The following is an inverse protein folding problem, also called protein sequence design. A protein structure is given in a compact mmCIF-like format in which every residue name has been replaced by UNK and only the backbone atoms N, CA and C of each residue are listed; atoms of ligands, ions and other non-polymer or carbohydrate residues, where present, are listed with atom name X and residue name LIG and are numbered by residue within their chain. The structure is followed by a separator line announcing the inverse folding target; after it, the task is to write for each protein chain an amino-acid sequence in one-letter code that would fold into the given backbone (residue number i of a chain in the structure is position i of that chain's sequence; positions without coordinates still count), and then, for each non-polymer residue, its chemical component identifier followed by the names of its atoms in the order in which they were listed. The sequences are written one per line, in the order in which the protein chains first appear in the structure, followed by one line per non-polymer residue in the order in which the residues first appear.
data_IF_936156525146
#
_entry.id   IF_936156525146
#
_cell.length_a   1.000
_cell.length_b   1.000
_cell.length_c   1.000
_cell.angle_alpha   90.00
_cell.angle_beta   90.00
_cell.angle_gamma   90.00
#
_symmetry.space_group_name_H-M   'P 1'
#
loop_
_entity.id
_entity.type
_entity.pdbx_description
1 polymer ?
#
# COMPACT_ATOMS: atom_id res chain seq x y z
N UNK A 1 0.30 3.02 33.11
CA UNK A 1 -0.99 2.86 32.12
C UNK A 1 -0.06 1.26 31.83
N UNK A 2 -0.79 -0.09 31.89
CA UNK A 2 -0.08 -1.09 31.60
C UNK A 2 0.29 -0.97 29.55
N UNK A 3 0.78 -1.20 28.58
CA UNK A 3 0.74 -1.41 27.32
C UNK A 3 -0.15 -2.13 26.64
N UNK A 4 -0.11 -3.48 27.40
CA UNK A 4 -1.66 -4.25 27.07
C UNK A 4 -2.89 -4.08 27.54
N UNK A 5 -3.32 -2.96 28.17
CA UNK A 5 -4.42 -2.26 28.47
C UNK A 5 -4.88 -1.56 27.01
N UNK A 6 -3.61 -0.71 26.55
CA UNK A 6 -3.88 -0.35 25.68
C UNK A 6 -4.47 -0.27 23.93
N UNK A 7 -5.12 0.15 23.22
CA UNK A 7 -5.33 -0.08 22.00
C UNK A 7 -4.57 0.46 21.03
N UNK A 8 -3.90 1.28 21.58
CA UNK A 8 -2.58 2.55 20.67
C UNK A 8 -2.01 2.73 21.84
N UNK A 9 -0.87 2.99 21.23
CA UNK A 9 0.61 3.89 21.84
C UNK A 9 1.44 4.89 21.11
N UNK A 10 1.79 5.39 21.62
CA UNK A 10 2.72 6.34 21.07
C UNK A 10 4.12 5.70 20.44
N UNK A 11 4.37 6.09 19.36
CA UNK A 11 6.13 5.72 19.00
C UNK A 11 6.18 6.55 18.25
N UNK A 12 7.64 7.14 18.68
CA UNK A 12 8.00 8.50 18.40
C UNK A 12 8.99 8.35 17.15
N UNK A 13 9.35 7.28 16.80
CA UNK A 13 10.37 6.78 15.85
C UNK A 13 9.30 5.62 14.38
N UNK A 14 9.22 5.72 13.64
CA UNK A 14 8.52 4.73 13.00
C UNK A 14 9.47 4.30 11.74
N UNK A 15 9.72 3.04 11.15
CA UNK A 15 10.41 2.67 9.91
C UNK A 15 9.63 2.27 8.64
N UNK A 16 10.07 2.34 7.41
CA UNK A 16 9.84 2.01 6.15
C UNK A 16 11.33 1.64 5.52
N UNK A 17 10.38 0.81 4.73
CA UNK A 17 11.67 -0.09 3.37
C UNK A 17 11.36 1.37 2.68
N UNK A 18 12.80 1.81 1.76
CA UNK A 18 13.04 2.50 0.61
C UNK A 18 13.70 2.07 -0.39
N UNK A 19 13.76 2.50 -1.18
CA UNK A 19 14.64 1.80 -2.64
C UNK A 19 15.90 3.39 -2.74
N UNK A 20 17.07 2.70 -2.59
CA UNK A 20 18.02 3.86 -2.78
C UNK A 20 18.14 4.23 -4.09
N UNK A 21 18.70 5.12 -4.61
CA UNK A 21 19.29 5.76 -6.06
C UNK A 21 19.17 4.54 -6.77
N UNK A 22 19.87 3.32 -6.67
CA UNK A 22 20.28 1.93 -7.51
C UNK A 22 19.08 1.01 -7.71
N UNK A 23 18.30 1.32 -6.72
CA UNK A 23 16.82 0.62 -6.62
C UNK A 23 17.05 -0.54 -5.87
N UNK A 24 18.10 -0.55 -4.71
CA UNK A 24 17.96 -1.05 -3.35
C UNK A 24 17.43 -1.11 -2.57
N UNK A 25 16.46 -1.71 -1.53
CA UNK A 25 15.91 -1.66 -0.83
C UNK A 25 16.48 -1.50 0.68
N UNK A 26 16.46 -0.29 1.43
CA UNK A 26 17.01 0.53 2.37
C UNK A 26 16.01 0.75 3.96
N UNK A 27 16.41 0.37 4.58
CA UNK A 27 15.99 0.96 5.93
C UNK A 27 15.86 2.31 6.38
N UNK A 28 14.71 3.21 6.16
CA UNK A 28 14.87 4.48 6.49
C UNK A 28 13.76 4.84 8.14
N UNK A 29 14.61 5.24 9.03
CA UNK A 29 14.43 5.85 10.15
C UNK A 29 13.11 7.03 10.17
N UNK A 30 12.36 7.49 10.51
CA UNK A 30 11.25 8.71 10.15
C UNK A 30 10.57 8.98 11.93
N UNK A 31 10.82 10.09 12.41
CA UNK A 31 10.21 10.84 13.58
C UNK A 31 8.95 11.71 13.13
N UNK A 32 8.17 11.47 13.77
CA UNK A 32 6.35 11.63 13.67
C UNK A 32 6.13 12.76 14.81
N UNK A 33 4.93 13.98 14.37
CA UNK A 33 4.63 15.00 15.10
C UNK A 33 3.51 14.16 16.20
N UNK A 34 3.81 14.47 17.93
CA UNK A 34 2.89 14.20 18.45
C UNK A 34 0.93 14.32 18.04
N UNK A 35 0.35 13.36 18.58
CA UNK A 35 -0.99 13.28 17.35
C UNK A 35 -1.13 12.18 16.33
N UNK A 36 0.07 12.06 15.25
CA UNK A 36 0.77 10.75 14.60
C UNK A 36 1.33 10.07 14.58
N UNK A 37 1.73 9.77 15.45
CA UNK A 37 2.94 8.90 16.46
C UNK A 37 1.92 7.48 16.78
N UNK A 38 0.80 7.80 16.66
CA UNK A 38 -0.21 6.52 17.16
C UNK A 38 0.10 5.12 16.56
N UNK A 39 0.76 3.91 17.44
CA UNK A 39 0.95 2.73 16.98
C UNK A 39 0.16 1.60 17.46
N UNK A 40 -0.62 1.04 16.95
CA UNK A 40 -1.86 -0.39 17.09
C UNK A 40 -0.79 -1.04 17.96
N UNK A 41 -2.13 -1.34 19.27
CA UNK A 41 -1.50 -2.15 20.01
C UNK A 41 -2.19 -3.37 19.67
N UNK A 42 -1.90 -4.83 19.98
CA UNK A 42 -2.53 -6.05 19.89
C UNK A 42 -2.08 -7.01 20.22
N UNK A 43 -2.78 -8.49 21.02
CA UNK A 43 -2.60 -9.38 21.60
C UNK A 43 -2.02 -10.61 20.74
N UNK A 44 -0.72 -11.13 20.72
CA UNK A 44 -1.05 -12.37 20.29
C UNK A 44 -1.74 -13.91 20.93
N UNK A 45 -2.51 -14.38 19.91
CA UNK A 45 -3.17 -15.54 20.36
C UNK A 45 -2.19 -16.87 20.42
N UNK A 46 -2.78 -17.84 20.93
CA UNK A 46 -2.17 -19.05 20.73
C UNK A 46 -2.88 -19.94 19.90
N UNK A 47 -2.22 -20.46 18.53
CA UNK A 47 -3.63 -21.30 17.88
C UNK A 47 -2.70 -22.97 17.77
N UNK A 48 -3.60 -23.50 19.10
CA UNK A 48 -3.49 -25.40 18.53
C UNK A 48 -2.69 -25.96 17.58
N UNK A 49 -3.48 -25.20 16.03
CA UNK A 49 -3.02 -26.07 15.11
C UNK A 49 -1.69 -25.84 15.07
N UNK A 50 -1.60 -24.28 14.78
CA UNK A 50 0.24 -24.10 14.27
C UNK A 50 0.96 -24.52 15.64
N UNK A 51 0.51 -24.47 16.95
CA UNK A 51 1.08 -24.95 17.99
C UNK A 51 1.99 -23.39 18.23
N UNK A 52 1.83 -22.15 18.29
CA UNK A 52 2.14 -20.90 18.10
C UNK A 52 1.19 -20.34 18.33
N UNK A 53 1.90 -18.76 18.73
CA UNK A 53 1.33 -17.71 18.70
C UNK A 53 0.89 -17.17 17.66
N UNK A 54 0.10 -16.34 17.07
CA UNK A 54 -0.37 -15.92 16.25
C UNK A 54 -0.96 -14.70 16.14
N UNK A 55 -0.80 -14.01 15.13
CA UNK A 55 -1.48 -12.21 15.20
C UNK A 55 -1.35 -12.11 13.29
N UNK A 56 -2.67 -12.06 13.20
CA UNK A 56 -2.86 -11.63 11.53
C UNK A 56 -3.30 -10.12 11.64
N UNK A 57 -2.45 -9.49 10.36
CA UNK A 57 -2.67 -8.36 10.68
C UNK A 57 -4.15 -7.47 9.63
N UNK A 58 -4.43 -6.04 10.05
CA UNK A 58 -5.60 -5.65 9.25
C UNK A 58 -5.95 -5.26 8.02
N UNK A 59 -4.64 -5.52 7.47
CA UNK A 59 -4.42 -5.02 6.25
C UNK A 59 -4.44 -5.99 5.46
N UNK A 60 -4.66 -5.39 3.90
CA UNK A 60 -4.96 -5.86 2.98
C UNK A 60 -3.89 -6.22 1.79
N UNK A 61 -3.23 -7.15 1.15
CA UNK A 61 -3.03 -8.08 1.75
C UNK A 61 -2.94 -8.84 3.27
N UNK A 62 -3.31 -9.72 4.12
CA UNK A 62 -2.78 -9.81 5.62
C UNK A 62 -2.25 -10.80 5.47
N UNK A 63 -1.22 -10.65 6.75
CA UNK A 63 -0.28 -11.20 6.94
C UNK A 63 -0.07 -11.47 8.41
N UNK A 64 0.27 -13.08 8.49
CA UNK A 64 -0.10 -13.76 9.45
C UNK A 64 1.33 -14.17 10.52
N UNK A 65 1.82 -13.18 11.56
CA UNK A 65 2.69 -13.60 12.38
C UNK A 65 2.74 -14.70 12.93
N UNK A 66 3.51 -15.36 13.18
CA UNK A 66 3.65 -16.68 13.94
C UNK A 66 5.07 -16.34 14.71
N UNK A 67 5.04 -16.70 15.77
CA UNK A 67 5.83 -16.82 16.97
C UNK A 67 6.01 -18.27 18.24
N UNK A 68 6.90 -18.73 17.76
CA UNK A 68 7.27 -20.01 18.73
C UNK A 68 7.68 -19.83 19.84
N UNK A 69 7.85 -20.40 21.29
CA UNK A 69 8.20 -20.36 22.40
C UNK A 69 9.36 -21.01 22.49
N UNK A 70 9.79 -21.96 21.24
CA UNK A 70 10.81 -22.73 21.23
C UNK A 70 12.13 -22.02 21.33
N UNK A 71 13.04 -22.79 22.51
CA UNK A 71 14.48 -22.18 22.57
C UNK A 71 15.02 -23.67 21.82
N UNK A 72 14.75 -24.16 20.99
CA UNK A 72 15.35 -24.99 20.11
C UNK A 72 16.14 -23.79 18.88
N UNK A 73 17.66 -23.03 19.25
CA UNK A 73 17.84 -22.87 17.83
C UNK A 73 17.60 -24.10 16.75
N UNK A 74 16.94 -24.73 16.14
CA UNK A 74 16.55 -25.13 14.82
C UNK A 74 16.89 -24.39 14.18
N UNK A 75 18.42 -24.25 14.00
CA UNK A 75 19.21 -23.51 12.65
C UNK A 75 18.22 -24.84 11.75
N UNK A 76 17.23 -24.16 10.84
CA UNK A 76 16.32 -23.98 9.77
C UNK A 76 17.83 -23.50 9.04
N UNK A 77 18.18 -24.76 8.14
CA UNK A 77 19.28 -24.21 7.18
C UNK A 77 19.12 -23.25 6.12
N UNK A 78 19.58 -21.79 6.89
CA UNK A 78 19.08 -20.53 6.00
C UNK A 78 20.31 -21.17 5.04
N UNK A 79 19.94 -22.04 3.70
CA UNK A 79 20.79 -21.89 2.60
C UNK A 79 21.53 -22.98 2.61
N UNK A 80 20.89 -24.29 2.43
CA UNK A 80 22.11 -24.92 1.63
C UNK A 80 21.71 -24.95 -0.12
N UNK A 81 22.47 -24.22 -0.52
CA UNK A 81 22.21 -24.32 -2.32
C UNK A 81 21.16 -23.80 -2.89
N UNK A 82 21.55 -23.04 -3.49
CA UNK A 82 20.85 -22.43 -5.03
C UNK A 82 19.01 -21.98 -5.30
N UNK A 83 18.86 -22.12 -4.04
CA UNK A 83 17.09 -21.61 -4.38
C UNK A 83 16.82 -19.92 -3.86
N UNK A 84 16.54 -19.49 -5.01
CA UNK A 84 15.81 -18.38 -4.79
C UNK A 84 15.57 -18.32 -3.17
N UNK A 85 15.98 -17.02 -3.04
CA UNK A 85 15.38 -16.16 -1.50
C UNK A 85 14.13 -16.34 -1.85
N UNK A 86 13.16 -16.91 -1.20
CA UNK A 86 11.83 -16.54 -1.18
C UNK A 86 11.54 -14.52 -0.76
N UNK A 87 11.41 -14.33 -1.97
CA UNK A 87 10.85 -12.58 -2.11
C UNK A 87 10.22 -12.28 -0.77
N UNK A 88 10.64 -12.14 0.60
CA UNK A 88 9.26 -11.75 1.46
C UNK A 88 8.87 -10.33 0.84
N UNK A 89 7.19 -10.65 0.42
CA UNK A 89 6.33 -9.96 -0.54
C UNK A 89 6.20 -8.96 0.19
N UNK A 90 6.36 -8.72 1.64
CA UNK A 90 6.50 -7.21 2.39
C UNK A 90 7.54 -7.60 3.33
N UNK A 91 8.84 -6.39 3.36
CA UNK A 91 9.76 -6.74 4.05
C UNK A 91 9.66 -6.53 5.82
N UNK A 92 8.93 -7.19 6.54
CA UNK A 92 8.99 -6.66 7.61
C UNK A 92 9.89 -7.02 9.05
N UNK A 93 10.23 -5.62 9.28
CA UNK A 93 11.37 -5.31 10.73
C UNK A 93 10.64 -5.16 11.85
N UNK A 94 10.87 -7.01 12.59
CA UNK A 94 10.84 -7.14 13.93
C UNK A 94 12.04 -6.35 14.68
N UNK A 95 11.86 -5.19 15.47
CA UNK A 95 12.51 -4.51 16.60
C UNK A 95 12.10 -5.27 18.04
N UNK A 96 13.07 -5.92 18.47
CA UNK A 96 13.00 -6.90 19.90
C UNK A 96 12.91 -5.80 21.26
N UNK A 97 13.29 -4.64 20.76
CA UNK A 97 13.57 -3.56 22.15
C UNK A 97 14.64 -2.25 21.90
N UNK A 98 13.68 -1.53 22.58
CA UNK A 98 14.39 0.02 22.60
C UNK A 98 15.91 0.03 23.46
N UNK A 99 15.84 -1.01 24.52
CA UNK A 99 17.27 -0.79 25.00
C UNK A 99 18.31 -1.58 24.52
N UNK A 100 18.13 -2.51 23.36
CA UNK A 100 19.17 -3.14 22.98
C UNK A 100 19.83 -2.38 21.82
N UNK A 101 20.28 -1.28 21.73
CA UNK A 101 20.13 -0.65 20.80
C UNK A 101 21.62 0.05 20.50
N UNK A 102 22.91 -0.42 20.01
CA UNK A 102 23.70 0.39 19.05
C UNK A 102 23.48 0.75 17.72
N UNK A 103 21.95 1.08 17.62
CA UNK A 103 21.56 0.86 16.50
C UNK A 103 21.57 2.93 16.25
N UNK A 104 22.85 3.91 15.98
CA UNK A 104 21.99 5.11 16.22
C UNK A 104 21.54 5.02 14.53
N UNK A 105 20.27 5.33 14.35
CA UNK A 105 19.59 5.40 13.43
C UNK A 105 19.16 7.00 13.11
N UNK A 106 19.41 7.57 12.18
CA UNK A 106 19.56 9.06 11.89
C UNK A 106 18.10 9.17 11.33
N UNK A 107 17.03 9.57 11.80
CA UNK A 107 15.84 9.94 11.65
C UNK A 107 15.73 10.79 10.60
N UNK A 108 14.45 11.23 9.87
CA UNK A 108 14.32 12.27 9.24
C UNK A 108 12.27 12.85 9.75
N UNK A 109 12.04 13.38 8.73
CA UNK A 109 11.05 14.14 9.22
C UNK A 109 10.07 13.39 8.65
N UNK A 110 8.72 12.27 8.81
CA UNK A 110 7.87 12.36 8.46
C UNK A 110 7.49 13.16 7.42
N UNK A 111 6.85 13.28 6.01
CA UNK A 111 6.68 13.65 5.58
C UNK A 111 5.00 13.49 6.01
N UNK A 112 3.54 14.24 5.65
CA UNK A 112 2.39 14.50 6.03
C UNK A 112 1.67 13.07 5.54
N UNK A 113 1.95 13.27 3.96
CA UNK A 113 1.57 12.22 3.55
C UNK A 113 1.97 10.79 3.87
N UNK A 114 2.62 10.28 4.50
CA UNK A 114 3.30 8.98 4.82
C UNK A 114 2.28 8.67 5.78
N UNK A 115 2.35 7.60 5.77
CA UNK A 115 1.15 6.30 6.53
C UNK A 115 2.31 5.07 7.04
N UNK A 116 2.28 4.47 8.34
CA UNK A 116 3.02 3.64 8.84
C UNK A 116 1.84 2.59 9.58
N UNK A 117 2.06 1.68 8.37
CA UNK A 117 1.24 0.01 8.96
C UNK A 117 2.10 -0.72 9.70
N UNK A 118 2.40 0.02 11.40
CA UNK A 118 2.61 -0.56 12.44
C UNK A 118 1.94 -0.83 13.61
N UNK A 119 2.66 -2.03 14.21
CA UNK A 119 2.10 -2.85 15.77
C UNK A 119 2.88 -3.49 16.40
N UNK A 120 2.59 -3.03 17.75
CA UNK A 120 2.66 -3.47 18.85
C UNK A 120 2.08 -4.56 19.58
N UNK A 121 2.97 -5.96 19.44
CA UNK A 121 2.53 -7.10 20.00
C UNK A 121 2.65 -7.34 21.19
N UNK A 122 1.91 -8.13 21.81
CA UNK A 122 1.63 -7.74 23.18
C UNK A 122 1.92 -9.50 23.36
N UNK A 123 2.73 -10.37 23.65
CA UNK A 123 2.85 -11.64 24.34
C UNK A 123 1.91 -12.00 26.12
N UNK A 124 1.57 -12.92 25.79
CA UNK A 124 0.62 -13.25 27.08
C UNK A 124 1.32 -14.17 28.24
N UNK A 125 2.90 -13.77 27.96
CA UNK A 125 3.71 -13.79 28.76
C UNK A 125 4.32 -12.71 29.73
N UNK A 126 3.92 -12.32 30.86
CA UNK A 126 4.63 -10.94 31.42
C UNK A 126 6.17 -10.56 31.83
N UNK A 127 7.13 -11.71 31.38
CA UNK A 127 7.79 -11.27 31.22
C UNK A 127 9.26 -11.61 30.19
N UNK A 128 8.06 -11.33 29.10
CA UNK A 128 8.63 -10.97 27.67
C UNK A 128 8.20 -9.89 27.20
N UNK A 129 8.91 -8.67 26.09
CA UNK A 129 8.61 -7.24 26.18
C UNK A 129 7.85 -7.18 25.04
N UNK A 130 7.06 -6.43 24.40
CA UNK A 130 6.09 -6.20 23.44
C UNK A 130 7.28 -6.38 22.17
N UNK A 131 6.54 -6.74 21.34
CA UNK A 131 7.16 -6.93 20.11
C UNK A 131 6.94 -5.86 18.80
N UNK A 132 7.78 -4.78 18.60
CA UNK A 132 7.10 -3.91 17.84
C UNK A 132 7.70 -4.31 16.27
N UNK A 133 6.39 -4.26 15.40
CA UNK A 133 6.14 -4.57 13.69
C UNK A 133 6.09 -3.25 13.25
N UNK A 134 7.52 -3.30 12.04
CA UNK A 134 7.30 -2.15 11.15
C UNK A 134 6.63 -3.00 9.68
N UNK A 135 5.36 -2.74 9.01
CA UNK A 135 4.80 -3.32 7.90
C UNK A 135 5.44 -2.36 7.30
N UNK A 136 6.02 -2.60 5.98
CA UNK A 136 6.00 -1.54 4.49
C UNK A 136 5.49 -3.13 3.28
N UNK A 137 4.46 -2.18 2.49
CA UNK A 137 4.59 -2.59 1.28
C UNK A 137 5.27 -2.64 0.25
N UNK A 138 5.85 -3.16 -0.46
CA UNK A 138 6.51 -2.88 -1.53
C UNK A 138 6.12 -1.92 -2.30
N UNK A 139 7.68 -0.60 -2.69
CA UNK A 139 7.21 -0.02 -3.70
C UNK A 139 6.28 -0.44 -5.06
N UNK A 140 5.77 0.73 -5.63
CA UNK A 140 4.97 0.08 -6.84
C UNK A 140 5.77 0.35 -7.56
N UNK A 141 5.08 -0.58 -8.61
CA UNK A 141 6.18 -1.28 -9.98
C UNK A 141 5.50 -0.37 -11.30
N UNK A 142 6.54 -0.13 -12.40
CA UNK A 142 5.88 0.26 -13.42
C UNK A 142 4.88 -0.61 -14.34
N UNK A 143 3.67 0.45 -14.81
CA UNK A 143 2.41 -0.55 -15.26
C UNK A 143 1.25 -1.58 -14.03
N UNK A 144 1.55 -1.69 -12.99
CA UNK A 144 0.95 -2.02 -11.96
C UNK A 144 -0.35 -1.64 -11.94
N UNK A 145 -1.27 -2.39 -11.79
CA UNK A 145 -2.53 -2.16 -11.71
C UNK A 145 -3.25 -3.02 -10.23
N UNK A 146 -3.55 -1.43 -9.41
CA UNK A 146 -4.74 -2.42 -8.18
C UNK A 146 -5.57 -1.71 -7.96
N UNK A 147 -6.50 -1.16 -7.15
CA UNK A 147 -7.44 -0.25 -6.72
C UNK A 147 -6.40 0.80 -6.20
N UNK A 148 -6.84 2.04 -5.82
CA UNK A 148 -5.97 3.24 -5.67
C UNK A 148 -5.81 3.58 -4.46
N UNK A 149 -6.89 2.60 -4.09
CA UNK A 149 -6.60 2.39 -2.06
C UNK A 149 -5.37 1.67 -1.71
N UNK A 150 -4.99 0.46 -2.53
CA UNK A 150 -4.21 -0.04 -2.03
C UNK A 150 -2.59 0.49 -2.16
N UNK A 151 -2.86 1.23 -3.18
CA UNK A 151 -1.77 2.48 -3.39
C UNK A 151 -0.87 3.50 -2.39
N UNK A 152 -2.09 3.95 -1.79
CA UNK A 152 -1.83 5.14 -0.46
C UNK A 152 -0.81 5.02 -0.38
N UNK A 153 -0.28 4.02 0.27
CA UNK A 153 0.67 3.39 1.73
C UNK A 153 2.00 3.31 0.99
N UNK A 154 2.03 3.11 -0.28
CA UNK A 154 3.21 2.59 -1.23
C UNK A 154 3.84 3.86 -1.57
N UNK A 155 5.63 3.50 -1.42
CA UNK A 155 6.26 4.28 -1.63
C UNK A 155 6.21 4.16 -3.62
N UNK A 156 6.14 5.48 -4.22
CA UNK A 156 6.11 5.76 -5.51
C UNK A 156 7.66 6.13 -6.36
N UNK A 157 8.49 5.75 -4.98
CA UNK A 157 9.68 6.22 -5.62
C UNK A 157 10.30 7.37 -6.25
N UNK A 158 9.39 8.51 -5.85
CA UNK A 158 9.81 9.83 -6.28
C UNK A 158 9.36 10.24 -8.24
N UNK A 159 9.02 8.73 -8.71
CA UNK A 159 9.23 8.81 -10.42
C UNK A 159 7.97 8.58 -10.90
N UNK A 160 6.99 7.82 -9.68
CA UNK A 160 5.73 7.45 -10.07
C UNK A 160 4.97 8.09 -9.29
N UNK A 161 3.39 7.95 -10.30
CA UNK A 161 1.96 8.21 -9.87
C UNK A 161 1.42 6.82 -10.11
N UNK A 162 0.04 7.15 -9.19
CA UNK A 162 -1.34 5.89 -9.64
C UNK A 162 -1.94 7.26 -10.26
N UNK A 163 -2.40 6.30 -11.53
CA UNK A 163 -3.35 7.38 -12.40
C UNK A 163 -4.91 6.82 -12.54
N UNK A 164 -6.05 7.08 -11.90
CA UNK A 164 -7.67 6.58 -11.68
C UNK A 164 -7.96 6.19 -12.72
N UNK A 165 -7.94 4.95 -13.72
CA UNK A 165 -8.68 4.39 -14.46
C UNK A 165 -10.16 3.73 -14.41
N UNK A 166 -11.56 4.61 -14.76
CA UNK A 166 -11.16 5.82 -14.75
C UNK A 166 -11.19 7.06 -13.98
N UNK A 167 -11.42 8.32 -14.57
CA UNK A 167 -10.89 9.64 -13.04
C UNK A 167 -11.72 9.57 -12.16
N UNK A 168 -11.21 9.78 -11.11
CA UNK A 168 -12.27 9.95 -9.72
C UNK A 168 -13.18 10.56 -9.84
N UNK A 169 -12.81 11.65 -11.11
CA UNK A 169 -14.36 12.92 -10.76
C UNK A 169 -15.20 12.10 -11.72
N UNK A 170 -14.92 11.74 -12.78
CA UNK A 170 -16.04 10.92 -13.85
C UNK A 170 -16.50 10.27 -12.74
N UNK A 171 -15.92 8.85 -12.21
CA UNK A 171 -17.04 7.73 -10.99
C UNK A 171 -17.25 8.62 -10.44
N UNK A 172 -17.31 9.95 -9.69
CA UNK A 172 -18.34 10.70 -8.41
C UNK A 172 -19.77 11.29 -9.61
N UNK A 173 -19.16 11.65 -10.33
CA UNK A 173 -20.80 11.96 -11.61
C UNK A 173 -21.26 10.93 -11.88
N UNK A 174 -20.80 9.84 -11.94
CA UNK A 174 -21.67 8.97 -11.98
C UNK A 174 -22.32 8.53 -11.03
N UNK A 175 -21.47 8.23 -9.92
CA UNK A 175 -22.42 7.70 -8.61
C UNK A 175 -23.31 8.81 -8.42
N UNK A 176 -23.30 10.06 -8.41
CA UNK A 176 -24.36 10.71 -7.94
C UNK A 176 -25.42 10.72 -8.87
N UNK A 177 -25.39 10.58 -10.22
CA UNK A 177 -26.76 10.15 -11.13
C UNK A 177 -27.10 8.77 -11.08
N UNK A 178 -26.51 8.24 -11.06
CA UNK A 178 -27.11 6.48 -10.61
C UNK A 178 -27.85 6.35 -9.42
N UNK A 179 -26.88 6.67 -8.43
CA UNK A 179 -27.45 6.66 -6.70
C UNK A 179 -27.29 8.01 -6.03
N UNK A 180 -28.21 8.48 -6.68
CA UNK A 180 -28.75 9.84 -5.68
C UNK A 180 -28.88 9.87 -4.44
N UNK A 181 -28.90 8.52 -4.18
CA UNK A 181 -29.51 8.46 -2.34
C UNK A 181 -28.38 8.46 -1.27
N UNK A 182 -26.67 8.08 -2.33
CA UNK A 182 -25.83 7.81 -1.51
C UNK A 182 -25.05 9.48 -0.81
N UNK A 183 -24.19 9.52 0.04
CA UNK A 183 -23.79 10.61 0.82
C UNK A 183 -22.78 10.88 0.25
N UNK A 184 -22.10 12.14 0.37
CA UNK A 184 -21.13 12.57 0.03
C UNK A 184 -19.95 11.69 0.39
N UNK A 185 -19.75 11.43 1.76
CA UNK A 185 -18.53 10.80 1.95
C UNK A 185 -18.56 9.66 1.48
N UNK A 186 -19.57 8.47 1.29
CA UNK A 186 -19.60 7.28 0.20
C UNK A 186 -19.23 7.29 -0.72
N UNK A 187 -19.93 8.21 -1.81
CA UNK A 187 -19.32 9.34 -2.76
C UNK A 187 -17.71 9.52 -2.82
N UNK A 188 -17.28 9.35 -2.23
CA UNK A 188 -15.60 9.84 -1.94
C UNK A 188 -15.02 8.69 -1.40
N UNK A 189 -15.89 7.69 -0.90
CA UNK A 189 -15.01 6.37 -0.73
C UNK A 189 -15.01 5.50 -1.46
N UNK A 190 -16.19 5.35 -2.48
CA UNK A 190 -16.05 4.70 -3.44
C UNK A 190 -15.38 4.88 -4.72
N UNK A 191 -15.13 6.38 -4.57
CA UNK A 191 -14.50 6.98 -5.99
C UNK A 191 -12.81 6.62 -5.82
N UNK A 192 -12.38 5.56 -4.36
CA UNK A 192 -10.93 5.67 -3.90
C UNK A 192 -10.67 3.70 -4.56
N UNK A 193 -11.95 3.35 -4.04
CA UNK A 193 -12.01 1.89 -4.85
C UNK A 193 -12.41 1.27 -5.84
N UNK A 194 -11.49 2.43 -6.60
CA UNK A 194 -11.58 2.10 -8.36
C UNK A 194 -10.21 1.81 -8.93
N UNK A 195 -10.04 1.27 -9.89
CA UNK A 195 -8.91 0.82 -10.38
C UNK A 195 -7.88 2.15 -10.84
N UNK A 196 -6.51 2.30 -10.60
CA UNK A 196 -5.60 2.90 -10.51
C UNK A 196 -4.74 2.30 -11.60
N UNK A 197 -3.53 3.01 -12.26
CA UNK A 197 -2.68 1.85 -13.08
C UNK A 197 -1.40 3.06 -12.50
N UNK A 198 0.09 2.28 -12.23
CA UNK A 198 1.10 3.12 -11.77
C UNK A 198 1.81 3.57 -13.30
N UNK A 199 2.03 4.91 -13.25
CA UNK A 199 2.64 5.66 -14.70
C UNK A 199 3.68 6.41 -13.91
N UNK A 200 4.86 6.60 -15.01
CA UNK A 200 5.59 7.70 -14.71
C UNK A 200 4.97 9.21 -14.32
N UNK A 201 5.88 9.92 -13.52
CA UNK A 201 5.46 10.89 -13.18
C UNK A 201 4.96 12.24 -14.35
N UNK A 202 6.06 12.32 -14.62
CA UNK A 202 5.59 12.99 -16.15
C UNK A 202 5.13 12.83 -17.06
N UNK A 203 4.31 11.55 -17.33
CA UNK A 203 3.25 11.06 -18.02
C UNK A 203 1.86 11.55 -17.34
N UNK A 204 1.81 11.16 -15.84
CA UNK A 204 0.63 11.78 -15.37
C UNK A 204 0.30 13.20 -15.50
N UNK A 205 1.15 13.68 -15.15
CA UNK A 205 1.27 15.26 -14.74
C UNK A 205 1.37 15.86 -15.73
N UNK A 206 1.83 15.79 -17.02
CA UNK A 206 2.26 16.54 -18.29
C UNK A 206 0.52 15.68 -19.26
N UNK A 207 0.56 14.29 -19.64
CA UNK A 207 -0.25 13.62 -20.93
C UNK A 207 -1.32 13.38 -20.49
N UNK A 208 -1.12 12.84 -19.16
CA UNK A 208 -2.69 11.77 -18.31
C UNK A 208 -3.83 13.24 -19.03
N UNK A 209 -5.04 12.55 -19.77
CA UNK A 209 -6.33 13.66 -19.86
C UNK A 209 -7.19 14.10 -18.69
N UNK A 210 -6.52 13.10 -17.63
CA UNK A 210 -7.73 13.03 -16.10
C UNK A 210 -6.88 13.76 -15.01
N UNK A 211 -5.78 14.73 -15.29
CA UNK A 211 -5.13 15.04 -14.70
C UNK A 211 -5.00 16.66 -14.00
N UNK A 212 -5.41 17.17 -13.42
CA UNK A 212 -5.65 18.63 -12.87
C UNK A 212 -6.65 19.53 -14.30
N UNK A 213 -6.02 20.65 -14.73
CA UNK A 213 -7.19 21.34 -15.43
C UNK A 213 -7.31 20.77 -16.79
N UNK A 214 -6.98 19.63 -17.59
CA UNK A 214 -7.35 18.72 -18.39
C UNK A 214 -8.27 17.91 -18.53
N UNK A 215 -8.68 17.47 -17.47
CA UNK A 215 -10.10 17.25 -16.83
C UNK A 215 -10.92 17.67 -16.92
N UNK A 216 -11.45 18.22 -18.15
CA UNK A 216 -12.73 19.34 -18.30
C UNK A 216 -13.76 18.78 -17.52
N UNK A 217 -14.67 20.02 -17.35
CA UNK A 217 -16.06 19.52 -16.79
C UNK A 217 -16.50 18.45 -17.79
N UNK A 218 -16.22 18.74 -19.44
CA UNK A 218 -17.39 18.28 -20.25
C UNK A 218 -16.38 16.91 -20.86
N UNK A 219 -15.34 16.45 -20.43
CA UNK A 219 -14.58 15.61 -20.50
C UNK A 219 -14.88 14.56 -19.13
N UNK A 220 -15.34 15.08 -18.04
CA UNK A 220 -16.05 14.61 -16.91
C UNK A 220 -17.37 13.75 -17.28
N UNK A 221 -18.46 15.12 -17.76
CA UNK A 221 -19.43 14.11 -18.07
C UNK A 221 -19.32 13.57 -18.78
N UNK A 222 -18.88 13.62 -20.29
CA UNK A 222 -18.40 12.55 -21.01
C UNK A 222 -18.14 11.37 -20.83
N UNK A 223 -17.02 10.95 -19.76
CA UNK A 223 -16.64 9.56 -19.22
C UNK A 223 -17.78 9.00 -18.06
N UNK A 224 -18.56 9.94 -17.43
CA UNK A 224 -19.41 9.52 -16.64
C UNK A 224 -20.50 8.89 -17.32
N UNK A 225 -20.66 8.78 -18.29
CA UNK A 225 -21.60 8.06 -19.10
C UNK A 225 -21.51 6.79 -19.54
N UNK A 226 -19.77 6.72 -19.63
CA UNK A 226 -19.10 5.38 -19.82
C UNK A 226 -18.42 5.32 -19.48
N UNK A 227 -18.36 4.58 -18.23
CA UNK A 227 -16.99 4.38 -17.41
C UNK A 227 -15.78 3.16 -18.36
N UNK A 228 -16.87 2.26 -19.09
CA UNK A 228 -15.71 1.19 -19.43
C UNK A 228 -15.38 2.08 -20.74
N UNK A 229 -15.70 2.77 -21.42
CA UNK A 229 -15.08 3.60 -22.72
C UNK A 229 -14.14 4.61 -22.09
N UNK A 230 -14.68 5.23 -21.22
CA UNK A 230 -13.91 6.55 -20.33
C UNK A 230 -12.30 5.79 -20.19
N UNK A 231 -12.57 4.16 -19.83
CA UNK A 231 -10.95 3.72 -19.50
C UNK A 231 -10.13 3.67 -20.59
N UNK A 232 -10.67 2.99 -21.70
CA UNK A 232 -9.94 2.80 -22.95
C UNK A 232 -9.72 4.21 -23.71
N UNK A 233 -10.24 5.39 -23.64
CA UNK A 233 -10.19 6.30 -23.90
C UNK A 233 -8.61 7.04 -23.22
N UNK A 234 -8.55 7.21 -21.64
CA UNK A 234 -8.08 7.81 -20.90
C UNK A 234 -6.42 6.76 -20.92
N UNK A 235 -6.62 5.60 -21.39
CA UNK A 235 -5.05 4.50 -21.08
C UNK A 235 -4.83 4.82 -22.83
N UNK A 236 -5.40 4.56 -23.55
CA UNK A 236 -5.05 4.96 -25.04
C UNK A 236 -4.39 6.56 -25.14
N UNK A 237 -4.56 7.52 -24.49
CA UNK A 237 -4.15 8.76 -25.09
C UNK A 237 -2.65 8.42 -24.12
N UNK A 238 -2.91 8.00 -22.97
CA UNK A 238 -0.99 7.84 -22.42
C UNK A 238 -0.10 6.76 -23.09
N UNK A 239 -0.81 5.82 -23.70
CA UNK A 239 -0.24 4.65 -24.09
C UNK A 239 1.70 5.17 -25.09
N UNK A 240 0.89 5.72 -25.65
CA UNK A 240 2.25 6.22 -26.62
C UNK A 240 3.24 6.95 -25.73
N UNK A 241 3.31 7.68 -24.68
CA UNK A 241 4.17 7.77 -23.48
C UNK A 241 4.57 6.58 -22.90
N UNK A 242 3.89 5.60 -22.27
CA UNK A 242 4.35 4.74 -21.82
C UNK A 242 5.04 3.99 -22.54
N UNK A 243 5.18 3.90 -24.10
CA UNK A 243 6.04 3.20 -25.16
C UNK A 243 7.56 4.13 -25.22
N UNK A 244 7.45 5.05 -24.93
CA UNK A 244 8.42 5.65 -24.50
C UNK A 244 9.39 5.25 -23.14
N UNK A 245 8.56 4.90 -22.36
CA UNK A 245 9.44 4.63 -20.88
C UNK A 245 9.43 3.25 -21.08
N UNK A 246 9.90 2.73 -22.07
CA UNK A 246 10.44 0.93 -22.47
C UNK A 246 8.54 0.19 -22.00
N UNK A 247 7.60 0.48 -21.95
CA UNK A 247 6.34 -0.30 -22.12
C UNK A 247 6.33 -0.98 -23.57
N UNK A 248 5.59 -2.44 -23.18
CA UNK A 248 5.89 -3.01 -24.53
C UNK A 248 3.90 -3.01 -24.60
N UNK A 249 3.64 -3.15 -25.92
CA UNK A 249 2.23 -2.76 -26.12
C UNK A 249 1.64 -4.43 -25.61
N UNK A 250 1.85 -5.44 -25.17
CA UNK A 250 1.29 -6.77 -24.39
C UNK A 250 1.00 -6.28 -22.67
N UNK A 251 2.02 -5.30 -22.55
CA UNK A 251 2.55 -5.01 -21.21
C UNK A 251 0.99 -3.98 -20.94
N UNK A 252 1.03 -2.64 -21.30
CA UNK A 252 -0.39 -1.85 -21.63
C UNK A 252 -1.65 -2.86 -21.65
N UNK A 253 -1.80 -3.81 -22.78
CA UNK A 253 -2.98 -4.67 -23.15
C UNK A 253 -3.28 -5.56 -21.60
N UNK A 254 -2.77 -6.20 -21.09
CA UNK A 254 -2.44 -7.16 -19.75
C UNK A 254 -2.68 -5.93 -18.69
N UNK A 255 -2.36 -4.71 -18.40
CA UNK A 255 -2.59 -3.49 -17.46
C UNK A 255 -4.87 -3.12 -17.76
N UNK A 256 -4.75 -3.07 -19.18
CA UNK A 256 -6.10 -2.84 -19.51
C UNK A 256 -7.16 -3.97 -19.01
N UNK A 257 -6.50 -5.16 -19.51
CA UNK A 257 -7.50 -6.38 -18.95
C UNK A 257 -7.77 -6.42 -17.63
N UNK A 258 -6.84 -5.78 -16.74
CA UNK A 258 -6.89 -6.26 -15.15
C UNK A 258 -7.78 -4.69 -14.75
N UNK A 259 -7.31 -3.30 -15.25
CA UNK A 259 -8.47 -1.91 -15.23
C UNK A 259 -9.90 -3.08 -15.27
N UNK A 260 -10.12 -3.48 -16.26
CA UNK A 260 -11.46 -3.48 -16.79
C UNK A 260 -12.05 -4.77 -15.36
N UNK A 261 -10.88 -5.69 -15.03
CA UNK A 261 -11.29 -6.93 -14.06
C UNK A 261 -11.91 -5.96 -12.73
N UNK A 262 -10.87 -5.31 -12.55
CA UNK A 262 -11.06 -4.59 -11.20
C UNK A 262 -12.27 -3.27 -11.26
N UNK A 263 -12.43 -3.03 -12.06
CA UNK A 263 -13.86 -2.00 -11.89
C UNK A 263 -15.52 -2.76 -12.22
N UNK A 264 -15.15 -4.04 -13.07
CA UNK A 264 -16.36 -4.69 -13.19
C UNK A 264 -16.54 -5.64 -11.73
N UNK A 265 -15.44 -5.88 -10.83
CA UNK A 265 -15.50 -6.39 -9.94
C UNK A 265 -16.22 -5.76 -8.96
N UNK A 266 -15.73 -4.25 -9.02
CA UNK A 266 -16.33 -3.23 -8.18
C UNK A 266 -17.96 -2.79 -8.66
N UNK A 267 -18.41 -3.32 -9.82
CA UNK A 267 -20.12 -3.34 -10.53
C UNK A 267 -19.80 -1.82 -10.85
N UNK A 268 -18.56 -1.12 -11.16
CA UNK A 268 -19.27 0.25 -12.37
C UNK A 268 -19.55 -0.39 -13.47
N UNK A 269 -19.59 -1.50 -14.44
CA UNK A 269 -19.73 -1.35 -15.47
C UNK A 269 -19.85 -3.22 -15.78
N UNK A 270 -20.77 -3.66 -16.64
CA UNK A 270 -20.01 -5.29 -16.73
C UNK A 270 -19.33 -5.59 -17.67
#
# INVERSE_FOLDING_TARGET
MRLAQMREAPSRVCYSWENDSRGNPVLSGWHTHPGRDNVRVRKMEYDSKAQAYTFTTEEDPRITLIWTPDRTEEKRPWNTGNQERPVLPNPVMVDPLPDSTNITTTTSPAPEEKRFADYILILPFPDLPPIYIYLSKPPVEFLEVELYSDFKRRSRQGIYEADHMPSAAAVKTYLRREYPNLKETEIQELSLQVAAIVVPKDVHQKISETYGGRNTSAQIDLDSQNLQAAVDRNLDAIKPALKKHGARESQIETARAKIHELNRNMGLYE
#
